data_IF_278711369839
#
_entry.id   IF_278711369839
#
_cell.length_a   1.000
_cell.length_b   1.000
_cell.length_c   1.000
_cell.angle_alpha   90.00
_cell.angle_beta   90.00
_cell.angle_gamma   90.00
#
_symmetry.space_group_name_H-M   'P 1'
#
loop_
_entity.id
_entity.type
_entity.pdbx_description
1 polymer ?
#
# COMPACT_ATOMS: atom_id res chain seq x y z
N UNK A 1 38.84 -16.06 -8.94
CA UNK A 1 38.01 -16.16 -7.27
C UNK A 1 37.01 -15.47 -8.01
N UNK A 2 35.98 -16.99 -7.93
CA UNK A 2 34.90 -16.59 -7.77
C UNK A 2 33.83 -16.00 -7.20
N UNK A 3 33.49 -14.74 -7.33
CA UNK A 3 32.54 -13.77 -6.67
C UNK A 3 31.11 -14.21 -7.13
N UNK A 4 30.38 -13.97 -7.60
CA UNK A 4 29.63 -13.80 -8.08
C UNK A 4 28.81 -15.85 -8.37
N UNK A 5 27.59 -16.42 -7.82
CA UNK A 5 27.20 -17.19 -7.88
C UNK A 5 25.70 -16.93 -7.63
N UNK A 6 25.05 -17.86 -9.16
CA UNK A 6 23.38 -17.90 -8.96
C UNK A 6 23.47 -19.19 -8.98
N UNK A 7 22.53 -19.90 -7.82
CA UNK A 7 22.00 -21.26 -7.84
C UNK A 7 20.30 -21.61 -8.52
N UNK A 8 19.90 -21.73 -9.14
CA UNK A 8 18.86 -21.97 -9.26
C UNK A 8 18.70 -23.51 -9.49
N UNK A 9 17.58 -24.37 -8.83
CA UNK A 9 16.95 -25.69 -8.42
C UNK A 9 18.56 -26.17 -8.19
N UNK A 10 19.60 -25.87 -7.44
CA UNK A 10 20.69 -26.74 -7.40
C UNK A 10 20.84 -27.09 -6.10
N UNK A 11 21.05 -27.98 -5.27
CA UNK A 11 21.42 -27.96 -3.86
C UNK A 11 23.08 -28.02 -3.77
N UNK A 12 24.02 -27.18 -3.42
CA UNK A 12 25.42 -26.79 -3.27
C UNK A 12 25.36 -27.59 -1.28
N UNK A 13 26.39 -28.30 -1.22
CA UNK A 13 26.57 -28.81 0.20
C UNK A 13 27.01 -27.44 0.69
N UNK A 14 26.28 -27.17 1.91
CA UNK A 14 27.08 -25.69 2.21
C UNK A 14 28.22 -25.13 2.66
N UNK A 15 28.73 -26.55 3.00
CA UNK A 15 30.41 -27.22 3.38
C UNK A 15 31.14 -26.76 2.21
N UNK A 16 31.03 -26.33 1.56
CA UNK A 16 31.22 -26.16 0.24
C UNK A 16 33.03 -24.92 0.68
N UNK A 17 33.63 -24.79 0.51
CA UNK A 17 34.90 -23.47 0.89
C UNK A 17 35.06 -22.70 -0.17
N UNK A 18 34.46 -23.44 -1.54
CA UNK A 18 34.19 -21.88 -2.86
C UNK A 18 33.26 -20.97 -2.47
N UNK A 19 32.20 -21.08 -1.62
CA UNK A 19 31.50 -20.23 -0.76
C UNK A 19 32.13 -18.87 0.05
N UNK A 20 33.27 -19.23 0.60
CA UNK A 20 33.66 -18.19 1.21
C UNK A 20 34.13 -16.87 0.76
N UNK A 21 34.63 -16.79 -0.59
CA UNK A 21 34.95 -15.54 -1.06
C UNK A 21 33.68 -14.93 -1.89
N UNK A 22 32.74 -15.30 -1.66
CA UNK A 22 31.40 -14.90 -2.67
C UNK A 22 31.11 -13.73 -2.17
N UNK A 23 31.01 -12.20 -3.27
CA UNK A 23 30.35 -11.13 -2.79
C UNK A 23 29.04 -11.24 -3.15
N UNK A 24 28.29 -11.68 -4.26
CA UNK A 24 26.89 -12.23 -4.53
C UNK A 24 26.42 -13.43 -4.80
N UNK A 25 25.68 -13.79 -4.10
CA UNK A 25 24.84 -14.67 -4.30
C UNK A 25 23.25 -14.89 -4.56
N UNK A 26 22.94 -15.59 -5.56
CA UNK A 26 21.21 -15.93 -5.56
C UNK A 26 21.42 -17.15 -5.52
N UNK A 27 19.92 -17.09 -4.89
CA UNK A 27 19.43 -18.72 -4.65
C UNK A 27 17.63 -18.73 -4.98
N UNK A 28 17.74 -19.41 -5.77
CA UNK A 28 16.24 -20.20 -5.84
C UNK A 28 16.28 -21.73 -6.06
N UNK A 29 15.07 -21.89 -4.78
CA UNK A 29 14.56 -22.97 -4.64
C UNK A 29 13.39 -23.30 -4.75
N UNK A 30 12.51 -23.71 -5.49
CA UNK A 30 11.16 -24.54 -5.55
C UNK A 30 11.00 -25.44 -4.88
N UNK A 31 10.56 -25.17 -3.55
CA UNK A 31 10.21 -26.18 -2.62
C UNK A 31 9.12 -27.13 -3.01
N UNK A 32 8.38 -26.80 -4.16
CA UNK A 32 7.17 -27.10 -4.61
C UNK A 32 7.35 -28.90 -5.20
N UNK A 33 8.69 -29.20 -4.57
CA UNK A 33 8.83 -30.75 -5.03
C UNK A 33 8.85 -31.57 -3.59
N UNK A 34 8.12 -32.57 -3.53
CA UNK A 34 8.18 -33.91 -1.96
C UNK A 34 9.85 -34.00 -2.09
N UNK A 35 10.09 -33.68 -0.58
CA UNK A 35 11.69 -33.94 -0.17
C UNK A 35 11.72 -35.06 -0.17
N UNK A 36 13.15 -35.84 -0.74
CA UNK A 36 13.25 -37.38 -0.22
C UNK A 36 12.69 -37.38 0.99
N UNK A 37 12.41 -38.72 1.36
CA UNK A 37 11.56 -38.84 2.47
C UNK A 37 12.58 -38.81 3.45
N UNK A 38 13.69 -38.61 3.73
CA UNK A 38 14.91 -38.87 4.63
C UNK A 38 15.65 -37.08 5.49
N UNK A 39 15.39 -36.03 4.75
CA UNK A 39 15.96 -35.32 5.77
C UNK A 39 15.59 -34.61 6.08
N UNK A 40 15.44 -34.55 7.48
CA UNK A 40 14.65 -33.41 8.36
C UNK A 40 14.96 -31.70 7.90
N UNK A 41 13.87 -31.49 7.59
CA UNK A 41 13.92 -29.83 6.68
C UNK A 41 14.95 -29.20 7.88
N UNK A 42 14.85 -28.79 8.92
CA UNK A 42 15.57 -28.11 9.79
C UNK A 42 17.13 -28.07 10.09
N UNK A 43 17.21 -29.51 9.39
CA UNK A 43 18.87 -29.56 9.29
C UNK A 43 19.52 -29.01 7.97
N UNK A 44 18.88 -28.99 7.11
CA UNK A 44 18.99 -27.98 6.07
C UNK A 44 19.48 -26.59 6.05
N UNK A 45 17.89 -26.38 6.82
CA UNK A 45 18.00 -25.06 7.18
C UNK A 45 18.91 -24.30 8.12
N UNK A 46 19.78 -25.15 8.69
CA UNK A 46 20.00 -25.01 9.95
C UNK A 46 21.93 -24.96 9.19
N UNK A 47 21.86 -25.80 8.39
CA UNK A 47 23.45 -26.17 7.46
C UNK A 47 23.37 -24.76 6.26
N UNK A 48 22.65 -24.25 5.89
CA UNK A 48 22.23 -23.02 5.31
C UNK A 48 23.22 -22.06 6.03
N UNK A 49 22.55 -21.54 7.22
CA UNK A 49 22.63 -20.39 7.90
C UNK A 49 24.53 -20.69 8.36
N UNK A 50 24.96 -21.81 8.98
CA UNK A 50 25.96 -22.06 9.37
C UNK A 50 27.00 -21.98 8.05
N UNK A 51 26.83 -21.98 6.68
CA UNK A 51 27.46 -21.88 5.88
C UNK A 51 27.00 -20.50 5.48
N UNK A 52 26.03 -19.57 5.60
CA UNK A 52 26.17 -17.92 5.36
C UNK A 52 26.99 -17.58 6.51
N UNK A 53 26.86 -17.65 7.86
CA UNK A 53 27.83 -17.00 8.25
C UNK A 53 29.92 -17.66 8.18
N UNK A 54 30.33 -18.16 7.55
CA UNK A 54 31.21 -18.34 6.87
C UNK A 54 31.65 -17.23 5.96
N UNK A 55 30.57 -16.88 4.99
CA UNK A 55 30.34 -16.12 3.53
C UNK A 55 30.80 -14.65 3.90
N UNK A 56 31.40 -14.03 5.24
CA UNK A 56 31.95 -12.85 5.57
C UNK A 56 32.06 -11.18 4.72
N UNK A 57 32.66 -12.09 3.16
CA UNK A 57 32.78 -10.76 2.00
C UNK A 57 31.57 -10.97 1.36
N UNK A 58 30.53 -11.16 1.99
CA UNK A 58 28.77 -11.19 1.44
C UNK A 58 28.42 -9.85 1.30
N UNK A 59 28.02 -9.54 0.33
CA UNK A 59 27.44 -8.06 -0.02
C UNK A 59 25.78 -7.86 -0.38
N UNK A 60 26.00 -9.16 -1.00
CA UNK A 60 24.45 -9.22 -1.71
C UNK A 60 23.86 -10.51 -1.88
N UNK A 61 22.70 -10.53 -0.76
CA UNK A 61 22.10 -11.53 -0.90
C UNK A 61 20.76 -12.02 -1.41
N UNK A 62 20.93 -12.34 -2.66
CA UNK A 62 19.34 -13.07 -2.87
C UNK A 62 18.61 -14.10 -2.41
N UNK A 63 17.48 -14.51 -1.64
CA UNK A 63 16.72 -15.67 -1.55
C UNK A 63 15.49 -15.25 -2.45
N UNK A 64 14.95 -16.26 -3.04
CA UNK A 64 13.82 -16.47 -3.55
C UNK A 64 13.20 -18.37 -3.60
N UNK A 65 11.90 -18.23 -2.38
CA UNK A 65 11.46 -19.69 -2.49
C UNK A 65 12.32 -20.33 -1.55
N UNK A 66 12.87 -19.92 -0.98
CA UNK A 66 14.67 -20.61 0.04
C UNK A 66 13.92 -21.88 0.99
N UNK A 67 13.53 -21.54 1.26
CA UNK A 67 12.71 -22.29 2.53
C UNK A 67 11.23 -22.79 2.26
N UNK A 68 10.74 -23.53 3.19
CA UNK A 68 9.88 -24.34 3.29
C UNK A 68 8.57 -23.10 4.23
N UNK A 69 7.42 -23.18 4.04
CA UNK A 69 6.61 -22.53 4.62
C UNK A 69 5.83 -22.59 6.17
N UNK A 70 6.58 -23.88 6.83
CA UNK A 70 6.08 -24.41 8.12
C UNK A 70 7.64 -23.75 8.77
N UNK A 71 8.09 -22.40 9.34
CA UNK A 71 8.90 -22.65 10.40
C UNK A 71 8.51 -24.18 11.52
N UNK A 72 9.22 -24.83 11.04
CA UNK A 72 9.00 -25.87 12.64
C UNK A 72 10.12 -25.07 13.62
N UNK A 73 9.18 -25.67 14.86
CA UNK A 73 9.96 -24.73 16.14
C UNK A 73 11.68 -25.23 16.45
N UNK A 74 12.24 -23.99 15.69
CA UNK A 74 13.33 -24.51 15.57
C UNK A 74 13.81 -23.61 17.35
N UNK A 75 14.60 -24.22 17.83
CA UNK A 75 14.65 -24.10 19.00
C UNK A 75 16.00 -22.65 19.14
N UNK A 76 15.86 -21.79 19.78
CA UNK A 76 17.21 -20.58 20.07
C UNK A 76 18.23 -20.68 19.29
N UNK A 77 17.90 -20.06 18.10
CA UNK A 77 18.66 -20.05 16.55
C UNK A 77 19.51 -19.24 17.36
N UNK A 78 21.45 -19.06 16.94
CA UNK A 78 22.25 -18.15 16.81
C UNK A 78 21.81 -17.03 15.30
N UNK A 79 21.77 -15.90 15.61
CA UNK A 79 21.86 -15.30 14.37
C UNK A 79 22.86 -15.23 13.80
N UNK A 80 22.70 -15.12 12.21
CA UNK A 80 24.17 -14.91 11.46
C UNK A 80 24.57 -13.41 11.29
N UNK A 81 25.87 -12.83 11.43
CA UNK A 81 26.06 -11.55 11.25
C UNK A 81 26.56 -11.70 9.91
N UNK A 82 26.10 -10.72 8.88
CA UNK A 82 26.81 -10.86 7.58
C UNK A 82 27.25 -9.17 7.72
N UNK A 83 28.72 -8.67 8.27
CA UNK A 83 29.15 -7.35 8.16
C UNK A 83 29.64 -6.29 7.07
N UNK A 84 29.50 -6.85 5.80
CA UNK A 84 29.71 -6.39 4.79
C UNK A 84 28.39 -6.73 3.89
N UNK A 85 27.24 -7.02 4.30
CA UNK A 85 25.90 -7.11 3.57
C UNK A 85 25.27 -5.42 3.29
N UNK A 86 25.41 -5.32 2.18
CA UNK A 86 24.91 -4.03 1.24
C UNK A 86 23.45 -4.25 0.89
N UNK A 87 23.13 -5.55 0.77
CA UNK A 87 21.48 -5.51 0.32
C UNK A 87 21.14 -6.98 0.49
N UNK A 88 19.81 -7.24 0.49
CA UNK A 88 19.22 -8.10 1.23
C UNK A 88 17.40 -8.66 0.60
N UNK A 89 18.10 -9.49 -0.36
CA UNK A 89 16.52 -9.37 -1.42
C UNK A 89 15.79 -10.76 -0.94
N UNK A 90 14.61 -11.03 -0.20
CA UNK A 90 13.84 -12.37 0.58
C UNK A 90 12.61 -12.33 -0.88
N UNK A 91 12.16 -13.13 -1.59
CA UNK A 91 11.29 -13.85 -2.04
C UNK A 91 10.79 -15.03 -1.30
N UNK A 92 9.57 -14.94 -1.13
CA UNK A 92 8.80 -15.88 -0.76
C UNK A 92 7.32 -16.11 -0.92
N UNK A 93 6.83 -17.47 -0.42
CA UNK A 93 5.07 -17.45 -1.05
C UNK A 93 4.85 -16.44 0.15
N UNK A 94 4.81 -17.05 1.58
CA UNK A 94 4.05 -16.27 2.81
C UNK A 94 5.17 -15.27 3.09
N UNK A 95 4.33 -14.28 3.80
CA UNK A 95 4.99 -12.71 4.73
C UNK A 95 6.15 -13.81 5.76
N UNK A 96 5.15 -15.02 6.47
CA UNK A 96 5.95 -15.77 7.90
C UNK A 96 7.19 -16.01 7.41
N UNK A 97 7.28 -16.80 5.73
CA UNK A 97 8.97 -17.41 5.67
C UNK A 97 10.20 -16.18 5.92
N UNK A 98 9.72 -14.56 5.35
CA UNK A 98 10.50 -13.94 5.07
C UNK A 98 11.05 -13.37 6.44
N UNK A 99 9.74 -13.11 7.39
CA UNK A 99 10.24 -12.67 8.59
C UNK A 99 11.13 -13.64 9.37
N UNK A 100 10.87 -15.43 9.34
CA UNK A 100 11.85 -15.88 10.11
C UNK A 100 13.35 -16.10 9.50
N UNK A 101 13.41 -15.51 8.38
CA UNK A 101 15.01 -15.53 7.76
C UNK A 101 15.78 -14.07 8.30
N UNK A 102 14.70 -13.17 8.28
CA UNK A 102 15.06 -11.63 8.93
C UNK A 102 15.38 -11.71 10.35
N UNK A 103 14.59 -12.44 11.09
CA UNK A 103 14.83 -12.55 12.69
C UNK A 103 16.23 -13.38 12.40
N UNK A 104 16.70 -13.97 11.80
CA UNK A 104 18.07 -14.91 12.03
C UNK A 104 19.28 -14.22 10.72
N UNK A 105 19.18 -13.15 10.30
CA UNK A 105 20.52 -12.29 9.73
C UNK A 105 20.22 -11.15 10.63
N UNK A 106 21.40 -10.85 11.16
CA UNK A 106 21.42 -9.71 11.71
C UNK A 106 21.82 -8.54 10.72
N UNK A 107 20.68 -7.59 9.95
CA UNK A 107 20.57 -6.74 8.98
C UNK A 107 21.49 -5.67 9.69
N UNK A 108 22.20 -5.40 9.72
CA UNK A 108 23.14 -3.58 9.54
C UNK A 108 21.99 -2.73 8.90
N UNK A 109 21.77 -1.43 9.45
CA UNK A 109 20.91 -0.62 8.69
C UNK A 109 21.51 -0.02 7.62
N UNK A 110 22.93 -0.13 6.96
CA UNK A 110 23.62 0.47 5.86
C UNK A 110 23.29 -0.69 4.85
N UNK A 111 22.45 -1.79 5.21
CA UNK A 111 22.48 -2.95 4.18
C UNK A 111 20.47 -2.38 3.74
N UNK A 112 20.55 -2.64 2.52
CA UNK A 112 19.18 -2.41 1.94
C UNK A 112 18.25 -3.74 1.84
N UNK A 113 16.81 -3.85 2.23
CA UNK A 113 16.12 -4.90 2.46
C UNK A 113 15.04 -4.65 1.24
N UNK A 114 15.05 -5.85 0.71
CA UNK A 114 13.92 -5.90 -0.32
C UNK A 114 12.60 -6.96 0.01
N UNK A 115 11.45 -7.10 0.40
CA UNK A 115 10.71 -8.39 1.17
C UNK A 115 9.58 -8.20 -0.50
N UNK A 116 9.54 -9.95 -0.93
CA UNK A 116 8.80 -9.85 -1.60
C UNK A 116 7.82 -11.02 -1.16
N UNK A 117 6.38 -11.10 -1.29
CA UNK A 117 5.70 -11.91 -0.80
C UNK A 117 4.58 -12.07 -2.10
N UNK A 118 4.40 -14.00 -2.19
CA UNK A 118 3.32 -13.82 -3.26
C UNK A 118 1.57 -13.98 -2.18
N UNK A 119 1.55 -14.03 -1.20
CA UNK A 119 0.51 -14.11 -0.17
C UNK A 119 0.54 -13.71 0.72
N UNK A 120 -0.84 -13.13 0.92
CA UNK A 120 -1.18 -12.22 2.26
C UNK A 120 -1.02 -12.81 3.05
N UNK A 121 -0.69 -12.78 4.13
CA UNK A 121 -0.87 -13.33 5.42
C UNK A 121 -0.82 -12.37 6.91
N UNK A 122 -2.00 -11.89 7.26
CA UNK A 122 -1.86 -10.47 8.38
C UNK A 122 -1.05 -10.46 9.46
N UNK A 123 -0.92 -11.92 10.01
CA UNK A 123 -0.34 -11.26 11.45
C UNK A 123 0.95 -11.42 11.56
N UNK A 124 1.98 -11.49 10.12
CA UNK A 124 3.09 -11.20 10.07
C UNK A 124 3.33 -9.84 9.81
N UNK A 125 2.37 -9.00 9.24
CA UNK A 125 2.74 -6.78 9.48
C UNK A 125 2.98 -6.74 10.74
N UNK A 126 2.46 -7.09 11.75
CA UNK A 126 3.20 -6.05 12.77
C UNK A 126 4.56 -6.96 12.89
N UNK A 127 5.21 -7.97 12.65
CA UNK A 127 6.88 -8.40 12.56
C UNK A 127 7.49 -7.51 11.72
N UNK A 128 6.69 -7.43 10.57
CA UNK A 128 7.25 -6.35 8.94
C UNK A 128 7.82 -5.12 9.77
N UNK A 129 6.41 -4.45 10.25
CA UNK A 129 6.57 -3.07 10.80
C UNK A 129 7.91 -2.73 12.08
N UNK A 130 7.99 -3.74 12.84
CA UNK A 130 8.63 -3.82 13.97
C UNK A 130 10.60 -4.03 13.05
N UNK A 131 10.42 -5.02 12.61
CA UNK A 131 11.88 -5.11 11.66
C UNK A 131 11.96 -3.78 11.16
N UNK A 132 11.35 -3.39 10.55
CA UNK A 132 11.20 -2.25 9.52
C UNK A 132 11.74 -1.06 10.28
N UNK A 133 10.90 -0.70 11.46
CA UNK A 133 11.18 0.31 12.89
C UNK A 133 12.85 0.10 12.81
N UNK A 134 13.24 -1.38 13.73
CA UNK A 134 14.10 -1.23 13.93
C UNK A 134 15.76 -1.56 13.13
N UNK A 135 15.08 -1.38 11.89
CA UNK A 135 16.09 -1.39 11.00
C UNK A 135 16.08 0.32 10.30
N UNK A 136 15.41 0.69 10.59
CA UNK A 136 15.02 2.92 10.18
C UNK A 136 15.55 3.70 11.46
N UNK A 137 15.26 2.59 12.21
CA UNK A 137 15.41 3.65 13.72
C UNK A 137 17.42 4.29 13.69
N UNK A 138 17.39 5.34 13.09
CA UNK A 138 18.73 6.21 13.31
C UNK A 138 18.53 6.45 15.10
N UNK A 139 19.81 6.08 15.53
CA UNK A 139 20.49 6.18 17.00
C UNK A 139 19.72 7.95 17.23
N UNK A 140 19.10 8.72 16.57
CA UNK A 140 18.90 10.22 16.86
C UNK A 140 17.53 10.29 16.52
N UNK A 141 16.99 11.00 17.82
CA UNK A 141 15.44 11.15 17.94
C UNK A 141 14.36 11.60 16.81
N UNK A 142 15.04 11.05 15.89
CA UNK A 142 13.62 11.57 14.58
C UNK A 142 13.47 10.16 13.87
N UNK A 143 12.09 9.89 14.40
CA UNK A 143 11.72 8.99 13.31
C UNK A 143 11.18 10.03 11.81
N UNK A 144 12.41 8.97 11.04
CA UNK A 144 12.39 9.36 9.25
C UNK A 144 10.95 9.89 8.89
N UNK A 145 10.60 10.34 8.14
CA UNK A 145 9.51 10.46 7.39
C UNK A 145 8.92 9.22 6.43
N UNK A 146 8.12 8.49 6.67
CA UNK A 146 7.74 7.45 6.10
C UNK A 146 7.52 7.76 4.72
N UNK A 147 7.50 6.88 3.40
CA UNK A 147 6.77 7.22 2.29
C UNK A 147 6.32 6.02 1.21
N UNK A 148 5.44 5.46 1.83
CA UNK A 148 4.46 4.40 1.20
C UNK A 148 4.59 4.96 -0.44
N UNK A 149 4.44 4.00 -1.24
CA UNK A 149 4.52 3.96 -2.87
C UNK A 149 3.84 2.39 -2.85
N UNK A 150 2.10 3.32 -2.93
CA UNK A 150 0.84 2.27 -3.12
C UNK A 150 0.55 1.81 -4.95
N UNK A 151 1.87 1.57 -5.04
CA UNK A 151 1.72 1.35 -6.40
C UNK A 151 1.04 -0.12 -7.16
N UNK A 152 -0.46 -0.21 -7.56
CA UNK A 152 -1.24 -1.09 -7.69
C UNK A 152 -1.43 -1.92 -9.15
N UNK A 153 -0.21 -1.79 -9.88
CA UNK A 153 0.53 -2.24 -11.33
C UNK A 153 -0.51 -3.22 -11.93
N UNK A 154 -1.27 -3.04 -12.88
CA UNK A 154 -2.00 -3.63 -13.47
C UNK A 154 -1.37 -5.49 -14.51
N UNK A 155 0.05 -5.34 -14.30
CA UNK A 155 0.72 -6.06 -15.27
C UNK A 155 1.01 -7.62 -14.34
N UNK A 156 0.40 -8.36 -13.69
CA UNK A 156 0.91 -9.76 -13.11
C UNK A 156 1.86 -9.33 -11.74
N UNK A 157 2.45 -7.81 -11.71
CA UNK A 157 3.43 -7.41 -11.08
C UNK A 157 2.81 -7.34 -9.21
N UNK A 158 3.50 -6.72 -8.52
CA UNK A 158 3.37 -6.64 -6.97
C UNK A 158 2.24 -5.27 -7.27
N UNK A 159 0.90 -5.50 -6.30
CA UNK A 159 0.24 -4.41 -5.81
C UNK A 159 0.66 -3.49 -4.80
N UNK A 160 1.35 -4.06 -4.08
CA UNK A 160 1.24 -3.15 -3.02
C UNK A 160 3.18 -3.15 -2.86
N UNK A 161 3.93 -1.59 -3.06
CA UNK A 161 4.84 -1.45 -2.89
C UNK A 161 5.67 -0.35 -1.82
N UNK A 162 5.61 -0.96 -0.25
CA UNK A 162 5.84 -0.12 0.48
C UNK A 162 7.29 -0.01 0.66
N UNK A 163 8.05 1.05 0.19
CA UNK A 163 8.88 1.67 -0.14
C UNK A 163 9.63 2.93 1.41
N UNK A 164 10.97 2.52 1.97
CA UNK A 164 10.70 3.31 3.04
C UNK A 164 12.59 3.82 2.68
N UNK A 165 12.50 4.99 2.98
CA UNK A 165 13.92 5.66 2.81
C UNK A 165 14.20 6.78 4.18
N UNK A 166 15.31 6.90 4.38
CA UNK A 166 15.74 7.49 5.89
C UNK A 166 15.89 9.04 5.27
N UNK A 167 15.71 9.52 6.43
CA UNK A 167 15.64 11.29 6.17
C UNK A 167 16.43 11.87 5.18
N UNK A 168 17.49 11.88 5.24
CA UNK A 168 18.84 12.30 4.61
C UNK A 168 18.27 12.06 2.49
N UNK A 169 17.79 11.31 2.76
CA UNK A 169 17.48 10.52 0.62
C UNK A 169 16.36 10.72 0.58
N UNK A 170 15.41 10.82 1.46
CA UNK A 170 13.84 11.43 0.55
C UNK A 170 13.85 11.95 -1.27
N UNK A 171 13.34 10.76 -1.96
CA UNK A 171 13.44 11.11 -3.26
C UNK A 171 11.89 12.79 -3.11
N UNK A 172 12.89 13.94 -4.49
CA UNK A 172 11.68 14.51 -4.71
C UNK A 172 9.99 13.59 -5.16
N UNK A 173 8.72 14.72 -4.87
CA UNK A 173 7.82 13.07 -5.49
C UNK A 173 8.21 12.84 -7.25
N UNK A 174 8.73 14.37 -8.17
CA UNK A 174 8.82 14.00 -9.30
C UNK A 174 10.19 12.49 -9.47
N UNK A 175 11.17 12.81 -8.58
CA UNK A 175 12.40 11.64 -8.55
C UNK A 175 12.23 10.15 -7.67
N UNK A 176 11.41 9.54 -7.99
CA UNK A 176 11.06 8.54 -7.48
C UNK A 176 12.23 7.23 -7.72
N UNK A 177 13.38 7.88 -8.64
CA UNK A 177 14.10 6.50 -8.64
C UNK A 177 15.50 5.88 -8.05
N UNK A 178 15.66 6.47 -6.54
CA UNK A 178 16.07 6.03 -5.54
C UNK A 178 15.51 4.89 -5.30
N UNK A 179 16.52 3.83 -4.67
CA UNK A 179 16.70 2.49 -4.05
C UNK A 179 16.72 2.65 -2.96
N UNK A 180 15.56 1.91 -2.00
CA UNK A 180 14.82 2.93 -0.73
C UNK A 180 15.35 1.71 0.25
N UNK A 181 15.80 2.30 1.40
CA UNK A 181 16.65 1.32 2.12
C UNK A 181 15.49 0.08 2.52
N UNK A 182 14.65 0.26 2.98
CA UNK A 182 13.74 -1.18 2.93
C UNK A 182 12.59 -1.16 2.06
N UNK A 183 12.53 -2.54 1.05
CA UNK A 183 11.07 -2.37 0.30
C UNK A 183 10.19 -3.29 0.78
N UNK A 184 9.25 -3.38 0.96
CA UNK A 184 8.20 -4.56 0.85
C UNK A 184 6.92 -4.26 -0.35
N UNK A 185 7.22 -5.93 -1.25
CA UNK A 185 6.62 -6.26 -2.23
C UNK A 185 5.41 -7.31 -1.85
N UNK A 186 4.03 -6.99 -2.69
CA UNK A 186 3.39 -8.05 -1.98
C UNK A 186 2.51 -7.99 -3.24
N UNK A 187 2.35 -9.45 -4.04
CA UNK A 187 1.83 -9.97 -5.18
C UNK A 187 -0.30 -9.22 -4.69
N UNK A 188 -0.72 -9.17 -6.11
CA UNK A 188 -1.83 -9.22 -6.53
C UNK A 188 -2.49 -10.11 -5.95
N UNK A 189 -3.34 -9.81 -4.80
CA UNK A 189 -4.49 -10.87 -4.38
C UNK A 189 -5.44 -11.55 -5.58
N UNK A 190 -5.47 -12.46 -6.11
CA UNK A 190 -6.35 -13.71 -6.49
C UNK A 190 -8.06 -14.10 -6.18
N UNK A 191 -8.91 -13.57 -5.87
CA UNK A 191 -9.78 -12.30 -7.19
C UNK A 191 -9.48 -10.95 -6.66
N UNK A 192 -9.57 -10.04 -7.20
CA UNK A 192 -9.59 -8.80 -7.18
C UNK A 192 -9.75 -8.08 -6.15
N UNK A 193 -11.28 -8.30 -5.72
CA UNK A 193 -11.89 -7.72 -4.68
C UNK A 193 -11.64 -7.41 -3.69
N UNK A 194 -10.80 -8.65 -3.63
CA UNK A 194 -9.99 -9.07 -1.79
C UNK A 194 -8.90 -7.72 -2.18
N UNK A 195 -8.20 -6.72 -2.60
CA UNK A 195 -7.55 -5.54 -2.92
C UNK A 195 -7.32 -4.34 -2.02
N UNK A 196 -9.20 -3.88 -1.56
CA UNK A 196 -8.97 -3.17 -1.05
C UNK A 196 -9.09 -3.76 0.80
N UNK A 197 -9.70 -5.02 0.79
CA UNK A 197 -9.56 -5.61 2.14
C UNK A 197 -8.15 -5.89 2.73
N UNK A 198 -7.61 -6.21 1.81
CA UNK A 198 -5.92 -6.45 1.89
C UNK A 198 -5.51 -4.53 1.91
N UNK A 199 -5.87 -3.89 1.76
CA UNK A 199 -5.29 -2.58 1.61
C UNK A 199 -5.78 -2.12 3.36
N UNK A 200 -7.26 -2.58 4.06
CA UNK A 200 -7.38 -2.18 5.22
C UNK A 200 -6.66 -2.99 5.91
N UNK A 201 -6.59 -4.20 5.60
CA UNK A 201 -5.62 -4.33 6.56
C UNK A 201 -4.41 -3.95 6.70
N UNK A 202 -3.45 -3.92 5.34
CA UNK A 202 -2.09 -3.31 5.69
C UNK A 202 -2.60 -1.57 6.56
N UNK A 203 -3.56 -1.00 6.08
CA UNK A 203 -3.78 0.42 6.86
C UNK A 203 -3.61 0.15 8.27
N UNK A 204 -4.32 -0.59 8.61
CA UNK A 204 -4.69 -1.13 9.96
C UNK A 204 -3.04 -1.66 10.62
N UNK A 205 -2.37 -2.36 10.12
CA UNK A 205 -1.65 -3.01 10.27
C UNK A 205 0.41 -1.90 10.66
N UNK A 206 -0.05 -1.36 9.28
CA UNK A 206 0.61 -0.10 9.07
C UNK A 206 0.80 1.01 9.69
N UNK A 207 1.98 1.81 9.80
CA UNK A 207 2.15 3.92 10.53
C UNK A 207 1.49 4.21 9.55
N UNK A 208 0.03 3.94 9.23
CA UNK A 208 -0.22 5.07 8.49
C UNK A 208 -0.14 6.09 8.50
N UNK A 209 -0.39 6.67 9.34
CA UNK A 209 -0.07 8.14 9.98
C UNK A 209 1.25 8.79 9.89
N UNK A 210 1.98 7.86 8.95
CA UNK A 210 3.68 8.18 8.65
C UNK A 210 3.68 8.37 7.18
N UNK A 211 2.72 8.14 6.32
CA UNK A 211 2.74 7.86 4.89
C UNK A 211 2.68 9.64 4.38
N UNK A 212 3.74 9.75 3.30
CA UNK A 212 3.85 11.00 2.94
C UNK A 212 3.51 11.40 1.36
N UNK A 213 3.61 10.05 0.99
CA UNK A 213 3.52 10.00 -0.42
C UNK A 213 2.67 8.93 -0.67
N UNK A 214 1.73 9.51 -1.43
CA UNK A 214 0.62 8.36 -1.62
C UNK A 214 0.58 7.96 -3.32
N UNK A 215 0.94 6.41 -4.46
CA UNK A 215 1.05 6.45 -5.46
C UNK A 215 -0.32 5.37 -6.27
N UNK A 216 -0.60 5.74 -6.41
CA UNK A 216 -1.87 4.59 -7.51
C UNK A 216 -2.06 4.92 -8.69
N UNK A 217 -1.52 3.62 -9.32
CA UNK A 217 -1.59 3.10 -10.76
C UNK A 217 -2.33 2.08 -11.00
N UNK A 218 -2.77 1.99 -11.45
CA UNK A 218 -3.85 0.68 -11.62
C UNK A 218 -5.12 0.95 -13.46
N UNK A 219 -5.08 -0.22 -14.10
CA UNK A 219 -6.35 -0.36 -15.01
C UNK A 219 -7.62 -1.70 -15.10
N UNK A 220 -7.30 -2.29 -13.56
CA UNK A 220 -8.12 -3.07 -13.60
C UNK A 220 -9.20 -3.55 -12.24
N UNK A 221 -8.61 -2.18 -11.01
CA UNK A 221 -9.59 -1.98 -10.10
C UNK A 221 -10.05 -0.51 -10.28
N UNK A 222 -11.22 -0.41 -9.33
CA UNK A 222 -12.27 0.95 -9.51
C UNK A 222 -12.23 0.74 -8.30
N UNK A 223 -11.85 2.40 -7.58
CA UNK A 223 -12.17 2.84 -6.42
C UNK A 223 -13.21 3.90 -6.36
N UNK A 224 -14.00 3.87 -5.51
CA UNK A 224 -14.79 4.73 -5.23
C UNK A 224 -14.71 6.26 -4.34
N UNK A 225 -15.14 7.40 -4.47
CA UNK A 225 -15.11 8.28 -3.54
C UNK A 225 -14.92 7.86 -2.39
N UNK A 226 -15.95 7.50 -1.52
CA UNK A 226 -15.69 6.88 -0.27
C UNK A 226 -14.32 5.81 -0.14
N UNK A 227 -14.24 5.12 -0.96
CA UNK A 227 -12.95 4.29 -0.22
C UNK A 227 -11.48 4.99 -0.51
N UNK A 228 -11.62 6.56 -1.19
CA UNK A 228 -10.39 6.85 -0.72
C UNK A 228 -10.57 7.54 0.57
N UNK A 229 -11.75 7.68 0.79
CA UNK A 229 -11.81 8.77 2.02
C UNK A 229 -11.70 7.90 3.29
N UNK A 230 -12.51 7.07 3.20
CA UNK A 230 -12.31 5.68 4.43
C UNK A 230 -10.65 5.09 4.50
N UNK A 231 -10.56 5.24 3.36
CA UNK A 231 -8.93 4.32 3.22
C UNK A 231 -7.37 5.19 3.91
N UNK A 232 -7.87 6.81 3.83
CA UNK A 232 -6.94 7.53 4.14
C UNK A 232 -7.46 9.48 4.77
N UNK A 233 -8.20 9.34 4.86
CA UNK A 233 -9.30 10.48 5.36
C UNK A 233 -8.39 11.44 6.71
N UNK A 234 -8.10 9.91 8.12
CA UNK A 234 -6.95 9.98 9.15
C UNK A 234 -5.78 10.43 8.62
N UNK A 235 -5.35 10.05 7.27
CA UNK A 235 -3.40 10.38 6.98
C UNK A 235 -3.33 11.95 7.12
N UNK A 236 -2.62 12.67 8.33
CA UNK A 236 -2.67 13.80 8.04
C UNK A 236 -1.34 14.18 7.50
N UNK A 237 -0.48 13.02 7.71
CA UNK A 237 0.69 12.96 7.33
C UNK A 237 0.86 12.78 5.52
N UNK A 238 -0.46 12.22 4.89
CA UNK A 238 0.09 12.41 3.65
C UNK A 238 0.06 14.14 2.88
N UNK A 239 1.27 14.11 2.35
CA UNK A 239 1.77 15.36 1.44
C UNK A 239 1.50 15.40 -0.09
N UNK A 240 1.34 14.05 -0.51
CA UNK A 240 1.98 14.01 -1.93
C UNK A 240 1.10 12.84 -2.66
N UNK A 241 0.13 13.07 -3.93
CA UNK A 241 -0.75 11.96 -4.10
C UNK A 241 -0.01 12.08 -6.02
N UNK A 242 -0.16 10.74 -6.49
CA UNK A 242 -0.37 10.72 -7.50
C UNK A 242 -1.03 9.94 -8.72
N UNK A 243 -2.19 10.27 -8.92
CA UNK A 243 -3.07 8.99 -9.28
C UNK A 243 -2.95 9.14 -10.83
N UNK A 244 -3.19 7.54 -11.35
CA UNK A 244 -3.20 7.43 -12.96
C UNK A 244 -4.42 6.77 -13.28
N UNK A 245 -4.47 7.08 -14.80
CA UNK A 245 -5.71 6.74 -15.71
C UNK A 245 -7.40 6.70 -14.14
N UNK A 246 -7.97 5.68 -14.31
CA UNK A 246 -9.64 6.23 -13.72
C UNK A 246 -9.47 6.13 -11.93
N UNK A 247 -8.44 6.69 -11.73
CA UNK A 247 -7.99 7.17 -10.58
C UNK A 247 -8.01 7.72 -10.46
N UNK A 248 -7.68 9.24 -11.56
CA UNK A 248 -7.79 10.28 -11.23
C UNK A 248 -9.41 10.96 -11.29
N UNK A 249 -10.36 10.73 -11.68
CA UNK A 249 -11.47 11.13 -11.57
C UNK A 249 -12.10 10.73 -10.21
N UNK A 250 -12.00 9.28 -9.61
CA UNK A 250 -12.71 8.91 -8.02
C UNK A 250 -11.59 9.70 -7.29
N UNK A 251 -10.30 10.33 -7.32
CA UNK A 251 -9.85 10.55 -6.16
C UNK A 251 -9.86 12.27 -6.23
N UNK A 252 -10.36 12.82 -7.40
CA UNK A 252 -11.03 14.01 -7.61
C UNK A 252 -12.62 14.49 -7.17
N UNK A 253 -12.98 12.92 -7.45
CA UNK A 253 -14.41 12.99 -6.45
C UNK A 253 -14.68 13.10 -4.89
N UNK A 254 -13.48 12.23 -4.70
CA UNK A 254 -13.19 12.00 -3.37
C UNK A 254 -12.81 12.96 -2.47
N UNK A 255 -11.70 14.33 -3.08
CA UNK A 255 -11.30 15.50 -2.68
C UNK A 255 -12.68 16.54 -2.18
N UNK A 256 -13.74 16.68 -3.38
CA UNK A 256 -14.79 17.12 -3.27
C UNK A 256 -15.86 16.83 -1.99
N UNK A 257 -15.98 15.96 -1.86
CA UNK A 257 -17.21 15.41 -1.07
C UNK A 257 -16.09 15.73 0.59
N UNK A 258 -17.02 16.46 1.31
CA UNK A 258 -16.96 16.74 2.63
C UNK A 258 -16.30 15.39 3.83
N UNK A 259 -15.27 15.29 4.31
CA UNK A 259 -15.70 13.45 5.25
C UNK A 259 -16.77 14.47 6.66
N UNK A 260 -17.29 13.52 6.95
CA UNK A 260 -18.06 13.28 7.85
C UNK A 260 -17.33 12.70 8.95
N UNK A 261 -17.38 13.88 10.30
CA UNK A 261 -16.31 13.49 11.28
C UNK A 261 -16.75 13.47 12.06
N UNK A 262 -18.75 13.22 12.56
CA UNK A 262 -19.52 12.65 13.48
C UNK A 262 -19.81 11.01 13.01
N UNK A 263 -19.79 11.11 11.85
CA UNK A 263 -19.82 9.26 11.73
C UNK A 263 -18.76 8.71 12.22
N UNK A 264 -17.46 9.17 12.69
CA UNK A 264 -16.73 7.91 13.11
C UNK A 264 -16.75 8.44 14.43
N UNK A 265 -16.91 9.32 14.84
CA UNK A 265 -17.46 9.68 16.12
C UNK A 265 -18.69 8.49 16.46
N UNK A 266 -19.32 8.32 15.82
CA UNK A 266 -20.72 7.67 16.07
C UNK A 266 -19.86 5.60 15.94
N UNK A 267 -19.63 6.30 14.52
CA UNK A 267 -18.59 4.20 14.86
C UNK A 267 -17.94 4.23 16.09
N UNK A 268 -16.67 4.45 16.30
CA UNK A 268 -16.03 4.30 17.56
C UNK A 268 -17.06 4.28 19.05
N UNK A 269 -18.12 5.20 19.03
CA UNK A 269 -19.22 5.18 19.60
C UNK A 269 -19.93 3.93 20.14
N UNK A 270 -20.11 3.35 19.07
CA UNK A 270 -21.07 1.84 19.01
C UNK A 270 -20.14 1.17 19.00
N UNK A 271 -18.96 1.01 18.86
CA UNK A 271 -18.52 -0.67 18.76
C UNK A 271 -17.87 -0.21 20.40
N UNK A 272 -17.74 0.67 21.04
CA UNK A 272 -17.30 0.51 22.49
C UNK A 272 -18.76 -0.29 22.80
N UNK A 273 -19.99 0.49 22.83
CA UNK A 273 -21.29 -0.31 23.29
C UNK A 273 -21.57 -1.81 22.94
N UNK A 274 -20.96 -2.19 22.07
CA UNK A 274 -21.20 -3.21 21.86
C UNK A 274 -20.01 -4.23 22.75
N UNK A 275 -18.81 -3.89 23.07
CA UNK A 275 -17.94 -4.64 23.97
C UNK A 275 -18.06 -4.73 25.33
N UNK A 276 -19.22 -3.30 25.83
CA UNK A 276 -19.82 -3.46 27.25
C UNK A 276 -20.75 -4.56 27.34
N UNK A 277 -21.48 -4.76 26.61
CA UNK A 277 -22.48 -6.07 26.30
C UNK A 277 -22.35 -7.29 26.49
N UNK A 278 -21.02 -7.48 25.90
CA UNK A 278 -20.59 -9.09 25.61
C UNK A 278 -19.69 -9.47 27.47
N UNK A 279 -19.32 -8.51 28.11
CA UNK A 279 -19.06 -8.60 29.51
C UNK A 279 -20.32 -9.00 30.36
N UNK A 280 -21.55 -8.61 30.49
CA UNK A 280 -22.48 -8.62 30.84
C UNK A 280 -23.72 -10.25 31.03
N UNK A 281 -23.05 -10.77 29.59
CA UNK A 281 -23.68 -12.23 29.29
C UNK A 281 -23.30 -12.93 30.31
N UNK A 282 -22.56 -13.58 30.69
CA UNK A 282 -21.70 -14.38 31.35
C UNK A 282 -22.11 -14.71 32.56
N UNK A 283 -22.80 -14.10 33.20
CA UNK A 283 -23.46 -14.51 34.49
C UNK A 283 -24.64 -15.16 34.68
N UNK A 284 -25.75 -15.76 33.66
CA UNK A 284 -26.85 -16.25 34.06
C UNK A 284 -26.90 -17.41 33.27
N UNK A 285 -26.49 -18.58 33.67
CA UNK A 285 -27.49 -19.70 34.09
C UNK A 285 -28.75 -20.09 34.61
N UNK A 286 -29.35 -19.18 33.47
CA UNK A 286 -31.14 -19.39 34.87
C UNK A 286 -32.00 -20.73 33.37
N UNK A 287 -31.77 -21.65 33.84
CA UNK A 287 -33.24 -22.36 33.77
C UNK A 287 -34.05 -22.19 33.60
N UNK A 288 -35.18 -21.88 32.43
CA UNK A 288 -36.45 -22.05 32.14
C UNK A 288 -36.44 -22.80 31.49
N UNK A 289 -37.51 -23.89 31.58
CA UNK A 289 -38.59 -24.92 30.68
C UNK A 289 -40.10 -23.95 30.19
N UNK A 290 -40.50 -24.50 28.96
CA UNK A 290 -41.52 -24.58 28.86
C UNK A 290 -42.76 -23.23 28.79
N UNK A 291 -43.27 -22.97 27.08
CA UNK A 291 -44.73 -22.64 26.82
C UNK A 291 -44.87 -21.18 27.09
N UNK A 292 -45.08 -20.62 26.10
CA UNK A 292 -46.67 -20.61 25.61
C UNK A 292 -46.53 -20.03 24.14
N UNK A 293 -47.68 -20.27 23.35
CA UNK A 293 -48.78 -20.06 22.02
C UNK A 293 -49.38 -18.50 22.71
N UNK A 294 -48.82 -17.89 21.84
CA UNK A 294 -49.63 -16.80 21.96
C UNK A 294 -49.88 -16.00 20.59
N UNK A 295 -50.94 -15.58 19.84
CA UNK A 295 -51.59 -15.19 18.59
C UNK A 295 -52.02 -13.53 19.02
N UNK A 296 -51.21 -12.52 18.21
CA UNK A 296 -52.03 -11.40 18.52
C UNK A 296 -51.51 -10.91 17.17
N UNK A 297 -52.60 -10.52 15.89
CA UNK A 297 -52.92 -9.88 14.98
C UNK A 297 -53.20 -8.36 15.45
N UNK A 298 -52.27 -7.65 14.99
CA UNK A 298 -52.13 -6.48 15.59
C UNK A 298 -52.49 -4.92 14.29
N UNK A 299 -52.83 -4.63 13.52
CA UNK A 299 -52.49 -3.56 12.44
C UNK A 299 -53.08 -2.57 13.15
N UNK A 300 -51.94 -1.71 12.44
CA UNK A 300 -51.76 -0.15 13.48
C UNK A 300 -51.41 0.76 12.26
N UNK A 301 -52.30 0.71 11.47
CA UNK A 301 -51.49 1.76 10.38
C UNK A 301 -50.99 3.20 10.95
N UNK A 302 -50.00 3.90 11.00
CA UNK A 302 -49.74 5.45 11.73
C UNK A 302 -48.70 5.83 10.55
N UNK A 303 -49.43 6.64 9.80
CA UNK A 303 -48.93 7.73 8.52
C UNK A 303 -48.29 8.54 9.44
N UNK A 304 -46.74 8.01 10.11
CA UNK A 304 -46.00 9.97 10.90
C UNK A 304 -45.73 10.42 9.43
N UNK A 305 -46.05 11.44 8.90
CA UNK A 305 -45.33 12.38 7.60
C UNK A 305 -44.70 12.48 8.64
N UNK A 306 -43.60 12.47 8.85
CA UNK A 306 -41.97 13.23 9.61
C UNK A 306 -41.94 14.07 8.09
N UNK A 307 -41.77 15.33 7.71
CA UNK A 307 -41.48 15.87 7.09
C UNK A 307 -40.17 16.39 7.42
N UNK A 308 -39.15 15.59 7.24
CA UNK A 308 -37.95 16.35 7.90
C UNK A 308 -37.47 17.22 6.96
N UNK A 309 -37.67 18.58 7.32
CA UNK A 309 -37.33 19.62 6.05
C UNK A 309 -35.45 19.34 6.35
N UNK A 310 -34.98 18.56 5.04
CA UNK A 310 -33.62 18.81 4.61
C UNK A 310 -32.97 20.34 4.73
N UNK A 311 -32.17 20.54 5.21
CA UNK A 311 -31.28 21.66 5.59
C UNK A 311 -30.31 21.46 4.43
N UNK A 312 -30.97 21.79 3.25
CA UNK A 312 -30.16 22.16 2.06
C UNK A 312 -28.44 22.59 2.52
N UNK A 313 -28.26 23.38 3.47
CA UNK A 313 -26.95 24.20 4.14
C UNK A 313 -26.23 23.30 4.54
N UNK A 314 -26.02 22.01 4.80
CA UNK A 314 -24.90 21.50 5.98
C UNK A 314 -23.75 20.79 4.80
N UNK A 315 -23.88 20.69 3.37
CA UNK A 315 -22.84 19.78 3.00
C UNK A 315 -21.43 21.14 2.86
N UNK A 316 -21.22 22.14 2.93
CA UNK A 316 -20.58 22.78 2.77
C UNK A 316 -19.07 22.25 2.97
N UNK A 317 -18.08 22.70 2.59
CA UNK A 317 -16.53 22.26 2.85
C UNK A 317 -15.92 23.67 3.56
N UNK A 318 -15.89 22.67 4.72
CA UNK A 318 -14.92 23.73 5.95
C UNK A 318 -13.90 23.34 6.17
N UNK A 319 -12.67 23.77 6.66
CA UNK A 319 -11.56 23.58 6.92
C UNK A 319 -11.30 22.06 7.82
N UNK A 320 -12.12 21.93 8.62
CA UNK A 320 -12.61 20.57 9.32
C UNK A 320 -12.86 19.00 8.99
N UNK A 321 -13.73 19.17 7.60
CA UNK A 321 -14.05 18.45 6.80
C UNK A 321 -13.06 18.40 5.26
N UNK A 322 -12.16 18.83 5.15
CA UNK A 322 -11.60 18.90 4.06
C UNK A 322 -10.88 17.25 3.58
N UNK A 323 -10.54 16.49 2.46
CA UNK A 323 -9.99 15.64 2.58
C UNK A 323 -8.16 15.87 2.13
N UNK A 324 -7.73 14.69 2.85
CA UNK A 324 -5.96 15.36 3.09
C UNK A 324 -5.76 16.55 3.21
N UNK A 325 -6.14 17.45 4.39
CA UNK A 325 -5.93 18.43 4.17
C UNK A 325 -4.32 19.27 4.74
N UNK A 326 -3.41 18.40 4.63
CA UNK A 326 -2.04 18.84 4.21
C UNK A 326 -1.28 18.31 2.90
N UNK A 327 -2.10 18.60 1.90
CA UNK A 327 -1.72 17.93 0.66
C UNK A 327 -0.87 18.78 0.03
N UNK A 328 0.70 19.09 -0.48
CA UNK A 328 1.09 19.74 -0.99
C UNK A 328 1.11 19.61 -2.85
N UNK A 329 1.43 18.50 -2.87
CA UNK A 329 1.71 18.15 -4.39
C UNK A 329 0.90 16.77 -4.83
N UNK A 330 -0.05 17.06 -6.15
CA UNK A 330 -1.05 16.03 -6.68
C UNK A 330 -0.27 15.64 -7.97
N UNK A 331 0.19 14.56 -8.43
CA UNK A 331 0.25 14.01 -9.70
C UNK A 331 -0.79 13.73 -10.52
N UNK A 332 -1.83 14.44 -11.30
CA UNK A 332 -2.28 13.12 -12.10
C UNK A 332 -1.80 13.12 -13.78
N UNK A 333 -2.03 11.53 -14.00
CA UNK A 333 -1.44 11.65 -14.67
C UNK A 333 -2.35 10.18 -15.77
N UNK A 334 -1.73 10.43 -17.59
CA UNK A 334 -2.56 9.58 -18.18
C UNK A 334 -3.95 9.35 -17.88
N UNK A 335 -4.75 10.31 -18.41
CA UNK A 335 -6.28 10.59 -18.81
C UNK A 335 -6.56 11.46 -20.13
N UNK A 336 -7.71 11.40 -20.97
CA UNK A 336 -7.67 12.07 -21.79
C UNK A 336 -8.58 13.11 -21.67
N UNK A 337 -8.35 14.30 -21.10
CA UNK A 337 -9.17 15.60 -20.43
C UNK A 337 -10.19 15.69 -21.73
N UNK A 338 -10.11 15.12 -22.89
CA UNK A 338 -10.77 16.28 -23.94
C UNK A 338 -11.22 14.96 -24.77
N UNK A 339 -11.63 14.24 -23.34
CA UNK A 339 -13.14 13.53 -23.85
C UNK A 339 -12.97 12.28 -25.37
N UNK A 340 -12.28 12.59 -25.86
CA UNK A 340 -12.24 12.04 -27.06
C UNK A 340 -12.54 10.44 -27.92
N UNK A 341 -12.85 9.72 -26.26
CA UNK A 341 -12.92 8.56 -26.45
C UNK A 341 -14.22 8.34 -25.53
N UNK A 342 -14.92 8.78 -25.27
CA UNK A 342 -16.49 9.04 -24.71
C UNK A 342 -17.05 9.18 -26.19
N UNK A 343 -18.01 7.68 -26.28
CA UNK A 343 -18.70 7.43 -27.11
C UNK A 343 -19.63 9.02 -27.53
N UNK A 344 -19.55 9.42 -28.96
CA UNK A 344 -20.50 10.66 -29.54
C UNK A 344 -21.10 11.18 -29.30
N UNK A 345 -22.42 10.76 -28.08
CA UNK A 345 -23.83 11.01 -27.67
C UNK A 345 -23.39 11.64 -26.20
N UNK A 346 -21.90 11.82 -25.45
CA UNK A 346 -22.37 12.84 -24.16
C UNK A 346 -21.35 14.15 -24.20
N UNK A 347 -22.31 15.14 -24.46
CA UNK A 347 -22.11 16.56 -24.91
C UNK A 347 -21.34 17.36 -23.40
N UNK A 348 -20.99 16.72 -22.68
CA UNK A 348 -19.65 16.76 -21.39
C UNK A 348 -18.38 16.53 -21.49
N UNK A 349 -17.86 16.69 -22.93
CA UNK A 349 -16.12 17.29 -22.84
C UNK A 349 -15.55 17.67 -22.07
N UNK A 350 -16.24 19.01 -21.15
CA UNK A 350 -15.70 19.70 -20.15
C UNK A 350 -15.81 19.42 -19.09
N UNK A 351 -16.38 18.04 -18.54
CA UNK A 351 -16.56 17.49 -17.33
C UNK A 351 -15.76 17.41 -16.43
N UNK A 352 -14.60 17.14 -16.74
CA UNK A 352 -13.44 16.93 -15.82
C UNK A 352 -12.74 18.37 -15.28
N UNK A 353 -11.89 19.02 -16.64
CA UNK A 353 -11.49 20.18 -16.40
C UNK A 353 -12.46 20.92 -15.52
N UNK A 354 -13.66 21.33 -15.65
CA UNK A 354 -14.50 22.23 -14.82
C UNK A 354 -14.82 21.56 -13.53
N UNK A 355 -15.00 19.93 -13.20
CA UNK A 355 -14.64 19.15 -11.65
C UNK A 355 -13.35 19.67 -11.15
N UNK A 356 -12.26 19.74 -11.61
CA UNK A 356 -11.49 19.97 -11.48
C UNK A 356 -10.80 21.19 -10.76
N UNK A 357 -11.21 22.30 -11.77
CA UNK A 357 -11.34 24.09 -11.20
C UNK A 357 -12.22 23.86 -9.86
N UNK A 358 -13.28 23.36 -10.13
CA UNK A 358 -14.65 23.89 -9.02
C UNK A 358 -13.87 22.78 -7.90
N UNK A 359 -13.07 21.84 -7.59
CA UNK A 359 -12.48 21.38 -6.59
C UNK A 359 -11.15 22.44 -5.96
N UNK A 360 -10.62 22.39 -6.88
CA UNK A 360 -9.68 23.47 -6.45
C UNK A 360 -10.15 25.10 -5.98
N UNK A 361 -11.38 25.10 -6.51
CA UNK A 361 -11.88 26.73 -6.06
C UNK A 361 -12.36 26.28 -4.89
N UNK A 362 -13.21 25.67 -4.13
CA UNK A 362 -14.01 24.92 -2.78
C UNK A 362 -12.99 25.19 -1.88
N UNK A 363 -11.87 23.76 -2.34
CA UNK A 363 -10.05 23.74 -1.38
C UNK A 363 -9.51 24.91 -1.10
N UNK A 364 -9.91 26.14 -2.26
CA UNK A 364 -8.78 27.41 -1.73
C UNK A 364 -9.34 28.16 -1.00
N UNK A 365 -11.38 28.06 -0.79
CA UNK A 365 -12.27 28.71 0.27
C UNK A 365 -12.41 28.07 1.29
N UNK A 366 -11.42 26.52 1.21
CA UNK A 366 -12.12 26.39 2.63
C UNK A 366 -11.13 25.94 3.29
N UNK A 367 -9.42 26.05 2.76
CA UNK A 367 -8.28 25.89 3.68
C UNK A 367 -7.10 27.46 3.15
N UNK A 368 -7.26 28.48 2.12
CA UNK A 368 -6.38 28.68 2.00
C UNK A 368 -5.30 28.70 0.75
N UNK A 369 -5.18 27.08 0.97
CA UNK A 369 -3.91 26.93 0.37
C UNK A 369 -4.16 25.78 -0.27
N UNK A 370 -3.27 25.72 -1.69
CA UNK A 370 -3.56 25.02 -3.37
C UNK A 370 -2.56 23.89 -3.04
N UNK A 371 -2.68 22.88 -3.07
CA UNK A 371 -1.10 21.88 -3.59
C UNK A 371 -0.61 22.53 -5.19
N UNK A 372 0.61 21.96 -5.46
CA UNK A 372 0.78 22.40 -6.53
C UNK A 372 0.21 21.21 -7.25
N UNK A 373 -0.04 21.34 -8.48
CA UNK A 373 -0.57 19.91 -9.50
C UNK A 373 0.21 19.69 -10.72
N UNK A 374 0.79 18.68 -10.62
CA UNK A 374 1.41 17.53 -11.48
C UNK A 374 0.23 17.74 -12.44
N UNK A 375 0.79 17.78 -14.22
CA UNK A 375 -0.18 17.21 -15.08
C UNK A 375 0.55 16.47 -16.01
N UNK A 376 0.36 14.95 -16.28
CA UNK A 376 1.59 14.51 -17.00
C UNK A 376 0.65 13.63 -17.89
N UNK A 377 1.42 13.24 -18.87
CA UNK A 377 0.45 11.89 -20.02
C UNK A 377 -0.75 12.45 -19.87
N UNK A 378 -1.06 13.66 -19.84
CA UNK A 378 -2.53 14.11 -20.23
C UNK A 378 -2.59 14.82 -21.66
N UNK A 379 -3.96 14.30 -22.24
CA UNK A 379 -4.32 15.08 -23.37
C UNK A 379 -5.38 16.74 -22.60
N UNK A 380 -4.43 18.15 -22.66
CA UNK A 380 -5.03 18.92 -21.92
C UNK A 380 -4.41 20.06 -23.35
N UNK A 381 -5.92 20.88 -23.47
CA UNK A 381 -5.88 22.18 -23.84
C UNK A 381 -4.57 23.12 -23.19
N UNK A 382 -3.79 24.21 -23.96
CA UNK A 382 -2.82 25.07 -23.64
C UNK A 382 -4.01 26.19 -22.76
N UNK A 383 -5.25 26.23 -23.53
CA UNK A 383 -6.58 27.17 -22.72
C UNK A 383 -6.33 26.78 -21.19
N UNK A 384 -6.66 25.59 -21.40
CA UNK A 384 -7.12 24.58 -19.85
C UNK A 384 -6.14 24.71 -18.93
N UNK A 385 -4.89 24.71 -19.60
CA UNK A 385 -3.75 24.69 -18.36
C UNK A 385 -3.73 26.20 -18.26
N UNK A 386 -3.55 27.53 -18.91
CA UNK A 386 -3.47 28.88 -18.29
C UNK A 386 -4.53 28.91 -17.12
N UNK A 387 -6.12 28.37 -17.59
CA UNK A 387 -7.24 28.49 -16.70
C UNK A 387 -6.35 27.81 -15.37
N UNK A 388 -6.00 26.55 -15.39
CA UNK A 388 -5.82 26.23 -14.11
C UNK A 388 -4.26 26.84 -13.40
N UNK A 389 -3.63 27.41 -14.07
CA UNK A 389 -2.36 28.03 -13.19
C UNK A 389 -2.99 29.39 -13.11
N UNK A 390 -4.24 30.33 -13.05
CA UNK A 390 -4.81 31.18 -12.65
C UNK A 390 -5.57 30.79 -10.75
N UNK A 391 -5.55 29.52 -10.68
CA UNK A 391 -6.12 29.15 -9.77
C UNK A 391 -5.16 28.51 -8.68
N UNK A 392 -3.73 27.71 -9.35
CA UNK A 392 -2.96 27.13 -8.51
C UNK A 392 -1.99 26.93 -9.25
N UNK A 393 -0.13 26.56 -8.50
CA UNK A 393 0.56 26.19 -9.63
C UNK A 393 0.77 25.04 -10.40
N UNK A 394 0.89 25.08 -11.48
CA UNK A 394 1.15 23.55 -12.28
C UNK A 394 2.33 23.52 -13.14
N UNK A 395 2.62 22.37 -12.94
CA UNK A 395 3.75 21.66 -13.51
C UNK A 395 3.10 20.67 -14.37
N UNK A 396 3.46 20.97 -15.98
CA UNK A 396 3.26 20.71 -17.07
C UNK A 396 3.77 20.16 -18.09
N UNK A 397 3.66 18.71 -17.91
CA UNK A 397 4.81 17.91 -19.14
C UNK A 397 4.94 18.06 -19.90
N UNK A 398 3.89 18.76 -21.20
CA UNK A 398 4.01 19.83 -22.23
C UNK A 398 4.27 18.49 -23.55
N UNK A 399 3.46 17.08 -23.59
CA UNK A 399 3.86 16.09 -24.41
C UNK A 399 2.58 16.38 -25.72
N UNK A 400 3.11 17.45 -26.49
CA UNK A 400 2.76 17.85 -28.16
C UNK A 400 2.15 15.97 -28.23
N UNK A 401 0.59 16.24 -28.44
CA UNK A 401 0.30 14.89 -29.32
C UNK A 401 1.10 14.96 -30.80
N UNK A 402 1.98 13.98 -30.48
CA UNK A 402 2.68 13.51 -31.73
C UNK A 402 1.25 12.61 -32.93
N UNK A 403 0.75 13.57 -33.35
CA UNK A 403 -0.38 13.32 -34.17
C UNK A 403 0.38 12.37 -35.73
N UNK A 404 0.57 11.20 -34.80
CA UNK A 404 1.36 9.68 -35.82
C UNK A 404 0.13 9.85 -37.04
N UNK A 405 0.52 10.24 -38.19
CA UNK A 405 -0.20 10.39 -39.17
C UNK A 405 -0.65 8.93 -39.30
N UNK A 406 -2.39 8.36 -39.59
CA UNK A 406 -2.30 7.48 -39.77
C UNK A 406 -2.41 7.35 -41.20
N UNK A 407 -1.04 7.41 -41.85
CA UNK A 407 -1.39 6.84 -43.15
C UNK A 407 -0.48 5.38 -43.62
N UNK A 408 -1.90 4.72 -43.85
CA UNK A 408 -1.64 3.71 -44.47
C UNK A 408 -0.94 2.72 -44.31
N UNK A 409 -1.18 1.61 -43.30
CA UNK A 409 -0.78 0.06 -43.48
C UNK A 409 -1.93 -0.78 -45.14
N UNK A 410 -1.30 -0.61 -46.40
CA UNK A 410 -1.52 -0.86 -47.57
C UNK A 410 -0.84 -1.81 -47.84
#
# INVERSE_FOLDING_TARGET
MLRRLQLSRIQVPSSALILRGIHHLKMEFPWSYPLPDDVPVAGYYNQFFDALKEMQDLRTLELSHCFPCKPWQVGDVYGVNLPRLEALSLRSKDTEENVHILKRITVLQSCRVSLFCEDFTPPFFEDIRDLAEAHMATSVDFLSPLTMFLSITGDHSPVYILNFWRSARMPRPVDMCLEPDFSLRIARPTPSDLIIFHLKILKDALWTDSIRTLIVEDNDVSWEAEQWIEMFHQNDALENVRASGKFVITFCDAMRTPVDQDQEEREQDQEREDEDEDEESDGIDEVKDEAEEHDEDGDEDDEDDNETEESEDENALTKENVFLRNLKFVELEAEDFDGEHCDEDDDNEDAFHEHLKAWLSTRREAIGTLPTLGIKDCCVSPAQIEELKEITEVDWDHKERIEVPLGGWG
#
